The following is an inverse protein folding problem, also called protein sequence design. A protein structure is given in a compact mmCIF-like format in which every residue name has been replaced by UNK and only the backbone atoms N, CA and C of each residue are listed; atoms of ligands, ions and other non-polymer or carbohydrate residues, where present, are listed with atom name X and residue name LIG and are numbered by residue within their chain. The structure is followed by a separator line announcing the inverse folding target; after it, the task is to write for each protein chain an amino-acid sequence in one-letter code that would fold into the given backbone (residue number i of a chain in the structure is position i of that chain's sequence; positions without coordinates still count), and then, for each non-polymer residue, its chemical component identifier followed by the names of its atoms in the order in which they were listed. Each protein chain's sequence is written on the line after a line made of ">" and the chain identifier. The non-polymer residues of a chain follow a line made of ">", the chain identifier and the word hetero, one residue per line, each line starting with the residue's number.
data_IF_659790838995
#
_entry.id   IF_659790838995
#
_cell.length_a   1.000
_cell.length_b   1.000
_cell.length_c   1.000
_cell.angle_alpha   90.00
_cell.angle_beta   90.00
_cell.angle_gamma   90.00
#
_symmetry.space_group_name_H-M   'P 1'
#
loop_
_entity.id
_entity.type
_entity.pdbx_description
1 polymer ?
#
# COMPACT_ATOMS: atom_id res chain seq x y z
N UNK A 1 33.16 16.14 23.87
CA UNK A 1 31.71 16.64 23.73
C UNK A 1 30.88 15.25 22.56
N UNK A 2 29.89 14.55 23.36
CA UNK A 2 29.09 13.69 22.30
C UNK A 2 28.70 14.29 21.18
N UNK A 3 28.95 13.61 19.90
CA UNK A 3 28.54 14.75 18.57
C UNK A 3 26.83 14.63 19.12
N UNK A 4 26.25 16.23 18.16
CA UNK A 4 24.70 16.38 18.27
C UNK A 4 24.06 15.57 17.65
N UNK A 5 23.02 14.54 18.49
CA UNK A 5 22.17 13.62 17.73
C UNK A 5 21.48 14.84 16.78
N UNK A 6 21.91 14.41 15.46
CA UNK A 6 21.14 14.65 14.47
C UNK A 6 19.56 13.99 14.96
N UNK A 7 18.54 15.02 15.32
CA UNK A 7 17.77 14.79 15.60
C UNK A 7 16.61 14.14 13.93
N UNK A 8 17.14 14.42 12.75
CA UNK A 8 16.69 14.03 11.70
C UNK A 8 16.94 13.38 11.41
N UNK A 9 17.86 12.18 11.80
CA UNK A 9 18.08 10.82 11.08
C UNK A 9 17.60 9.69 12.42
N UNK A 10 17.24 8.82 11.28
CA UNK A 10 16.67 7.59 11.91
C UNK A 10 17.26 6.21 11.71
N UNK A 11 17.31 5.82 12.14
CA UNK A 11 18.28 4.40 11.73
C UNK A 11 17.37 3.49 11.02
N UNK A 12 16.79 2.72 10.31
CA UNK A 12 15.89 1.78 9.98
C UNK A 12 16.33 0.56 9.02
N UNK A 13 15.76 -0.69 9.44
CA UNK A 13 15.96 -1.49 7.97
C UNK A 13 14.48 -1.98 7.17
N UNK A 14 15.26 -1.68 6.02
CA UNK A 14 14.47 -2.33 4.75
C UNK A 14 14.51 -3.17 3.95
N UNK A 15 13.25 -4.30 4.18
CA UNK A 15 13.00 -5.52 3.15
C UNK A 15 12.62 -5.61 2.35
N UNK A 16 12.49 -6.53 1.49
CA UNK A 16 11.67 -6.34 0.23
C UNK A 16 9.81 -7.32 0.41
N UNK A 17 9.33 -6.38 -0.20
CA UNK A 17 8.01 -7.43 -0.30
C UNK A 17 8.25 -8.65 -0.68
N UNK A 18 7.71 -9.64 0.55
CA UNK A 18 7.48 -11.19 -0.21
C UNK A 18 7.42 -11.75 -1.25
N UNK A 19 6.28 -10.42 -2.11
CA UNK A 19 5.99 -11.02 -3.97
C UNK A 19 6.58 -10.90 -4.50
N UNK A 20 7.36 -10.46 -4.51
CA UNK A 20 8.95 -10.23 -5.40
C UNK A 20 8.89 -11.31 -5.72
N UNK A 21 9.75 -11.64 -6.44
CA UNK A 21 10.69 -12.69 -6.69
C UNK A 21 12.22 -12.78 -6.68
N UNK A 22 12.74 -13.13 -5.68
CA UNK A 22 14.39 -12.89 -4.91
C UNK A 22 14.78 -13.00 -4.24
N UNK A 23 16.30 -13.20 -4.03
CA UNK A 23 16.30 -13.40 -2.50
C UNK A 23 17.37 -12.03 -2.30
N UNK A 24 16.82 -11.19 -1.79
CA UNK A 24 17.42 -9.74 -1.58
C UNK A 24 17.84 -9.37 -0.44
N UNK A 25 18.90 -9.10 0.02
CA UNK A 25 19.18 -8.87 1.30
C UNK A 25 18.46 -7.57 1.65
N UNK A 26 17.73 -7.37 3.06
CA UNK A 26 17.53 -6.59 3.72
C UNK A 26 18.37 -5.00 3.74
N UNK A 27 18.08 -3.93 3.79
CA UNK A 27 19.39 -2.74 3.93
C UNK A 27 18.97 -2.22 4.95
N UNK A 28 20.31 -1.99 5.87
CA UNK A 28 20.32 -0.36 6.93
C UNK A 28 20.18 0.46 6.32
N UNK A 29 19.39 1.45 6.69
CA UNK A 29 19.58 3.01 6.27
C UNK A 29 19.77 4.16 7.37
N UNK A 30 20.10 5.18 7.02
CA UNK A 30 20.15 5.96 7.92
C UNK A 30 19.41 7.09 7.00
N UNK A 31 17.97 6.85 7.69
CA UNK A 31 16.80 7.43 6.75
C UNK A 31 16.55 8.87 7.36
N UNK A 32 16.94 9.99 6.65
CA UNK A 32 17.04 11.35 6.56
C UNK A 32 15.57 12.29 6.47
N UNK A 33 15.04 12.29 7.45
CA UNK A 33 13.67 13.42 7.79
C UNK A 33 13.04 14.09 6.18
N UNK A 34 14.51 14.96 6.02
CA UNK A 34 14.62 16.24 5.53
C UNK A 34 14.70 15.86 3.89
N UNK A 35 15.17 14.63 4.11
CA UNK A 35 15.52 14.21 2.32
C UNK A 35 14.09 13.48 1.79
N UNK A 36 13.63 14.06 0.40
CA UNK A 36 12.50 13.62 -0.12
C UNK A 36 12.19 12.17 -0.10
N UNK A 37 11.30 11.43 0.55
CA UNK A 37 11.01 10.46 0.37
C UNK A 37 10.86 9.40 -1.15
N UNK A 38 10.87 10.09 -2.12
CA UNK A 38 10.88 9.79 -3.91
C UNK A 38 12.81 9.82 -3.82
N UNK A 39 13.41 10.26 -3.69
CA UNK A 39 14.62 10.48 -3.42
C UNK A 39 15.41 8.66 -2.55
N UNK A 40 14.85 8.69 -1.12
CA UNK A 40 15.69 7.26 -0.82
C UNK A 40 14.87 6.59 -1.50
N UNK A 41 13.64 6.60 -1.71
CA UNK A 41 13.30 5.24 -2.88
C UNK A 41 13.76 4.80 -3.91
N UNK A 42 14.29 5.89 -4.84
CA UNK A 42 14.95 5.88 -5.86
C UNK A 42 16.14 5.16 -5.64
N UNK A 43 17.28 5.52 -4.19
CA UNK A 43 18.43 4.81 -3.85
C UNK A 43 18.24 3.18 -3.71
N UNK A 44 17.36 2.93 -2.74
CA UNK A 44 16.98 1.79 -2.72
C UNK A 44 16.32 1.10 -4.14
N UNK A 45 15.77 1.99 -4.84
CA UNK A 45 15.40 1.01 -6.06
C UNK A 45 16.86 0.46 -6.86
N UNK A 46 17.88 1.44 -6.61
CA UNK A 46 19.18 1.17 -7.32
C UNK A 46 19.98 0.21 -6.95
N UNK A 47 19.71 -0.01 -5.29
CA UNK A 47 20.52 -0.88 -4.21
C UNK A 47 19.75 -2.50 -5.07
N UNK A 48 18.48 -2.10 -5.13
CA UNK A 48 18.32 -3.87 -5.11
C UNK A 48 17.90 -3.82 -7.11
N UNK A 49 18.51 -3.01 -8.08
CA UNK A 49 18.47 -3.23 -9.75
C UNK A 49 16.87 -2.97 -9.87
N UNK A 50 15.70 -2.58 -9.28
CA UNK A 50 14.60 -2.15 -9.86
C UNK A 50 13.90 -1.18 -10.39
N UNK A 51 13.39 -1.79 -11.73
CA UNK A 51 13.42 -0.25 -12.66
C UNK A 51 12.37 0.37 -12.26
N UNK A 52 12.21 1.82 -12.62
CA UNK A 52 11.05 2.66 -12.39
C UNK A 52 10.75 3.02 -11.08
N UNK A 53 11.10 3.97 -10.61
CA UNK A 53 11.35 3.94 -8.60
C UNK A 53 9.94 4.58 -8.34
N UNK A 54 9.23 5.23 -9.41
CA UNK A 54 8.15 5.68 -9.39
C UNK A 54 6.53 4.91 -9.11
N UNK A 55 6.74 3.55 -9.32
CA UNK A 55 5.88 2.39 -9.26
C UNK A 55 6.13 1.51 -7.64
N UNK A 56 6.87 2.15 -7.03
CA UNK A 56 7.43 1.73 -5.82
C UNK A 56 7.27 2.79 -4.69
N UNK A 57 6.66 1.72 -2.82
CA UNK A 57 6.44 2.99 -2.01
C UNK A 57 7.22 1.98 -0.57
N UNK A 58 6.87 2.52 0.08
CA UNK A 58 7.86 2.10 1.70
C UNK A 58 6.15 1.73 2.89
N UNK A 59 6.29 0.84 3.00
CA UNK A 59 5.60 -0.15 4.13
C UNK A 59 5.72 0.06 5.85
N UNK A 60 5.14 0.23 6.55
CA UNK A 60 5.37 -0.35 7.75
C UNK A 60 5.12 -1.31 8.25
N UNK A 61 6.18 -2.58 8.14
CA UNK A 61 6.81 -3.98 7.96
C UNK A 61 5.90 -4.29 9.78
N UNK A 62 4.52 -4.21 10.27
CA UNK A 62 3.49 -4.46 10.98
C UNK A 62 2.24 -4.46 11.12
N UNK A 63 1.17 -4.75 11.65
CA UNK A 63 0.18 -5.59 11.20
C UNK A 63 -0.71 -4.58 10.72
N UNK A 64 -0.69 -3.30 10.15
CA UNK A 64 -1.26 -2.54 9.27
C UNK A 64 -1.03 -2.25 8.00
N UNK A 65 0.31 -2.93 8.26
CA UNK A 65 1.37 -2.27 6.54
C UNK A 65 0.71 -1.02 5.79
N UNK A 66 0.58 -0.01 6.94
CA UNK A 66 0.16 1.41 6.42
C UNK A 66 1.68 1.96 5.48
N UNK A 67 1.09 2.70 4.23
CA UNK A 67 1.82 3.09 3.75
C UNK A 67 2.35 4.16 3.94
N UNK A 68 3.87 4.93 3.68
CA UNK A 68 4.39 5.69 4.02
C UNK A 68 3.98 7.09 2.82
N UNK A 69 4.14 7.68 3.46
CA UNK A 69 3.97 9.19 2.98
C UNK A 69 4.37 10.28 3.69
N UNK A 70 4.77 11.45 2.77
CA UNK A 70 5.85 12.55 3.31
C UNK A 70 4.54 13.20 4.61
N UNK A 71 3.53 12.94 4.79
CA UNK A 71 2.48 13.30 5.80
C UNK A 71 3.21 12.65 6.93
N UNK A 72 3.15 11.36 7.03
CA UNK A 72 3.32 9.96 8.17
C UNK A 72 4.75 9.97 8.04
N UNK A 73 5.83 10.28 7.65
CA UNK A 73 7.05 9.71 7.81
C UNK A 73 7.59 9.79 9.46
N UNK A 74 7.60 10.95 9.73
CA UNK A 74 7.64 11.24 11.36
C UNK A 74 7.50 10.31 12.02
N UNK A 75 6.57 9.34 11.90
CA UNK A 75 5.95 8.42 12.67
C UNK A 75 7.04 6.87 12.54
N UNK A 76 8.22 7.20 11.97
CA UNK A 76 9.01 6.32 11.75
C UNK A 76 10.12 6.07 12.90
N UNK A 77 10.25 5.32 13.30
CA UNK A 77 11.18 5.40 14.71
C UNK A 77 12.69 4.60 14.64
N UNK A 78 13.39 4.85 15.25
CA UNK A 78 14.96 4.21 15.64
C UNK A 78 14.36 2.48 15.46
N UNK A 79 15.36 1.91 14.96
CA UNK A 79 14.72 0.52 14.25
C UNK A 79 13.45 0.03 13.63
N UNK A 80 13.11 0.77 13.36
CA UNK A 80 12.04 0.42 12.76
C UNK A 80 12.54 -0.62 11.18
N UNK A 81 11.54 -1.61 11.20
CA UNK A 81 11.79 -2.29 9.85
C UNK A 81 10.82 -2.04 8.87
N UNK A 82 10.99 -1.45 7.80
CA UNK A 82 10.06 -1.22 6.63
C UNK A 82 10.03 -2.15 5.22
N UNK A 83 8.87 -1.99 4.76
CA UNK A 83 9.09 -2.75 3.35
C UNK A 83 8.99 -1.95 2.40
N UNK A 84 9.52 -2.16 1.18
CA UNK A 84 9.88 -1.89 -0.58
C UNK A 84 8.84 -2.77 -0.73
N UNK A 85 7.45 -2.09 -1.36
CA UNK A 85 6.33 -2.63 -2.08
C UNK A 85 5.93 -1.46 -3.51
N UNK A 86 4.94 -2.08 -3.91
CA UNK A 86 4.49 -1.36 -5.16
C UNK A 86 3.73 -0.24 -4.39
N UNK A 87 3.79 0.94 -5.41
CA UNK A 87 2.94 2.42 -4.94
C UNK A 87 1.74 2.35 -4.59
N UNK A 88 0.84 2.71 -3.42
CA UNK A 88 -0.39 2.68 -3.93
C UNK A 88 -1.42 2.57 -4.89
N UNK A 89 -0.91 3.71 -5.75
CA UNK A 89 -1.31 3.67 -7.34
C UNK A 89 -1.50 2.41 -7.99
N UNK A 90 -0.05 1.64 -8.23
CA UNK A 90 0.35 1.05 -9.33
C UNK A 90 -1.25 -0.48 -8.24
N UNK A 91 -0.68 -0.69 -6.84
CA UNK A 91 -1.40 -1.46 -6.08
C UNK A 91 -3.16 -1.49 -6.55
N UNK A 92 -3.53 -0.18 -6.40
CA UNK A 92 -5.25 0.11 -6.99
C UNK A 92 -5.25 -0.30 -7.84
N UNK A 93 -4.58 -0.17 -9.06
CA UNK A 93 -4.95 -0.66 -10.45
C UNK A 93 -4.41 -2.36 -10.58
N UNK A 94 -3.78 -2.98 -9.63
CA UNK A 94 -3.51 -4.25 -10.17
C UNK A 94 -4.78 -5.33 -9.49
N UNK A 95 -5.16 -4.38 -8.31
CA UNK A 95 -6.94 -4.91 -7.98
C UNK A 95 -7.88 -4.91 -8.95
N UNK A 96 -8.03 -3.64 -9.05
CA UNK A 96 -9.15 -3.20 -10.09
C UNK A 96 -8.74 -4.51 -11.38
N UNK A 97 -7.46 -4.10 -12.22
CA UNK A 97 -7.20 -5.31 -12.91
C UNK A 97 -7.79 -6.83 -12.81
N UNK A 98 -7.37 -7.16 -12.08
CA UNK A 98 -7.74 -8.68 -11.27
C UNK A 98 -9.39 -8.88 -10.77
N UNK A 99 -9.88 -7.65 -10.33
CA UNK A 99 -11.46 -8.01 -10.18
C UNK A 99 -11.92 -7.74 -11.73
N UNK A 100 -11.53 -7.39 -12.59
CA UNK A 100 -12.35 -6.87 -13.93
C UNK A 100 -12.12 -8.10 -14.54
N UNK A 101 -11.04 -8.96 -14.48
CA UNK A 101 -10.53 -9.62 -15.96
C UNK A 101 -9.81 -11.58 -14.89
N UNK A 102 -10.02 -11.44 -13.82
CA UNK A 102 -9.34 -13.29 -13.54
C UNK A 102 -10.49 -13.97 -13.03
N UNK A 103 -10.60 -15.38 -12.88
CA UNK A 103 -11.56 -16.26 -12.18
C UNK A 103 -12.03 -16.29 -11.63
N UNK A 104 -12.88 -16.36 -10.55
CA UNK A 104 -13.77 -16.21 -9.40
C UNK A 104 -12.95 -16.69 -8.68
N UNK A 105 -12.22 -18.02 -8.29
CA UNK A 105 -11.30 -18.32 -7.15
C UNK A 105 -10.57 -16.83 -6.77
N UNK A 106 -9.76 -16.03 -8.11
CA UNK A 106 -8.64 -15.20 -7.89
C UNK A 106 -9.25 -13.97 -7.31
N UNK A 107 -10.48 -13.68 -8.13
CA UNK A 107 -11.39 -12.64 -7.14
C UNK A 107 -12.04 -12.91 -5.78
N UNK A 108 -12.16 -14.05 -5.26
CA UNK A 108 -12.18 -14.10 -3.78
C UNK A 108 -10.70 -13.74 -3.41
N UNK A 109 -9.73 -14.34 -3.40
CA UNK A 109 -8.07 -13.53 -2.84
C UNK A 109 -8.37 -12.22 -3.06
N UNK A 110 -8.86 -11.70 -4.10
CA UNK A 110 -7.99 -10.19 -4.67
C UNK A 110 -8.76 -9.68 -3.85
N UNK A 111 -10.52 -9.76 -3.40
CA UNK A 111 -11.64 -9.14 -2.39
C UNK A 111 -10.95 -9.09 -1.31
N UNK A 112 -10.26 -10.70 -0.25
CA UNK A 112 -9.58 -10.51 0.60
C UNK A 112 -8.53 -9.54 1.44
N UNK A 113 -8.26 -9.63 -0.50
CA UNK A 113 -6.53 -8.66 -0.44
C UNK A 113 -6.78 -7.14 -0.18
N UNK A 114 -7.74 -6.85 -0.62
CA UNK A 114 -8.97 -5.52 -1.18
C UNK A 114 -8.98 -4.78 0.27
N UNK A 115 -9.82 -6.14 1.46
CA UNK A 115 -10.14 -5.58 2.36
C UNK A 115 -9.08 -4.92 3.30
N UNK A 116 -8.07 -5.55 3.14
CA UNK A 116 -6.63 -5.38 4.27
C UNK A 116 -6.22 -3.81 3.63
N UNK A 117 -5.99 -3.94 2.36
CA UNK A 117 -5.47 -2.35 2.22
C UNK A 117 -6.47 -1.54 1.96
N UNK A 118 -8.13 -1.49 1.88
CA UNK A 118 -8.71 -0.63 1.86
C UNK A 118 -9.00 -0.05 3.44
N UNK A 119 -8.06 -0.09 4.50
CA UNK A 119 -7.92 0.13 5.90
C UNK A 119 -7.25 1.38 6.21
N UNK A 120 -5.92 1.58 4.91
CA UNK A 120 -5.26 2.24 4.78
C UNK A 120 -5.40 3.20 3.74
N UNK A 121 -5.72 4.62 4.22
CA UNK A 121 -6.36 5.91 3.82
C UNK A 121 -5.89 6.20 2.29
N UNK A 122 -4.43 5.99 2.74
CA UNK A 122 -3.41 6.74 0.78
C UNK A 122 -3.90 5.76 0.20
N UNK A 123 -4.30 3.72 0.38
CA UNK A 123 -4.65 3.17 -0.54
C UNK A 123 -6.01 3.60 -0.84
N UNK A 124 -6.55 3.57 -0.13
CA UNK A 124 -8.09 4.15 -0.48
C UNK A 124 -8.49 5.30 -1.01
N UNK A 125 -8.01 6.24 -1.04
CA UNK A 125 -7.56 7.58 -1.92
C UNK A 125 -7.55 6.76 -3.31
N UNK A 126 -6.22 6.73 -3.02
CA UNK A 126 -6.04 6.06 -4.78
C UNK A 126 -6.83 5.05 -5.73
N UNK A 127 -7.59 4.02 -4.67
CA UNK A 127 -8.31 3.11 -5.37
C UNK A 127 -10.13 3.81 -5.95
N UNK A 128 -10.48 4.90 -5.07
CA UNK A 128 -11.49 5.82 -5.09
C UNK A 128 -11.24 6.50 -6.03
N UNK A 129 -10.03 6.99 -6.08
CA UNK A 129 -9.59 7.85 -7.79
C UNK A 129 -9.66 7.01 -8.94
N UNK A 130 -9.44 6.22 -9.16
CA UNK A 130 -9.32 5.30 -9.86
C UNK A 130 -10.79 4.63 -10.29
N UNK A 131 -11.93 5.26 -9.62
CA UNK A 131 -13.44 4.17 -9.59
C UNK A 131 -13.29 3.27 -9.13
N UNK A 132 -12.49 2.87 -8.16
CA UNK A 132 -12.72 1.41 -7.92
C UNK A 132 -13.45 1.39 -6.82
N UNK A 133 -13.89 2.10 -6.22
CA UNK A 133 -15.18 2.09 -5.30
C UNK A 133 -16.31 1.90 -6.01
N UNK A 134 -16.69 2.69 -7.29
CA UNK A 134 -17.76 2.71 -8.15
C UNK A 134 -17.99 1.14 -8.56
N UNK A 135 -16.80 0.60 -8.92
CA UNK A 135 -16.46 -0.64 -9.56
C UNK A 135 -16.90 -1.57 -8.41
N UNK A 136 -16.57 -1.57 -6.93
CA UNK A 136 -17.41 -2.50 -6.07
C UNK A 136 -19.00 -2.09 -5.94
N UNK A 137 -19.36 -0.84 -6.20
CA UNK A 137 -20.68 -0.93 -5.39
C UNK A 137 -21.50 -1.35 -6.70
N UNK A 138 -21.14 -1.24 -8.33
CA UNK A 138 -21.42 -1.76 -9.43
C UNK A 138 -21.63 -2.95 -9.17
N UNK A 139 -20.42 -3.93 -9.02
CA UNK A 139 -20.49 -4.82 -9.30
C UNK A 139 -21.41 -6.01 -7.64
N UNK A 140 -21.97 -4.99 -7.07
CA UNK A 140 -22.82 -5.67 -5.68
C UNK A 140 -24.23 -5.37 -6.12
N UNK A 141 -24.46 -4.43 -6.91
CA UNK A 141 -25.85 -4.13 -7.74
C UNK A 141 -25.85 -5.02 -8.58
N UNK A 142 -25.39 -5.45 -9.36
CA UNK A 142 -25.57 -6.54 -10.47
C UNK A 142 -25.45 -7.73 -9.98
N UNK A 143 -25.37 -7.95 -9.09
CA UNK A 143 -24.93 -9.51 -8.37
C UNK A 143 -23.67 -10.00 -9.16
N UNK A 144 -22.62 -9.14 -9.50
CA UNK A 144 -21.67 -9.81 -10.62
C UNK A 144 -20.96 -10.72 -9.72
N UNK A 145 -21.17 -10.44 -7.97
CA UNK A 145 -19.95 -11.25 -7.47
C UNK A 145 -20.91 -11.93 -6.59
N UNK A 146 -20.22 -14.05 -7.06
CA UNK A 146 -21.31 -14.69 -6.42
C UNK A 146 -20.64 -15.18 -5.00
N UNK A 147 -21.68 -15.81 -4.00
CA UNK A 147 -21.41 -15.65 -2.82
C UNK A 147 -19.90 -16.25 -2.18
N UNK A 148 -19.52 -16.94 -3.11
CA UNK A 148 -18.25 -17.91 -3.04
C UNK A 148 -17.04 -16.87 -3.84
N UNK A 149 -17.38 -16.24 -4.29
CA UNK A 149 -16.38 -15.43 -5.14
C UNK A 149 -15.73 -13.68 -3.71
N UNK A 150 -16.11 -13.87 -2.94
CA UNK A 150 -15.71 -12.88 -1.83
C UNK A 150 -16.96 -12.00 -1.48
N UNK A 151 -18.21 -12.14 -2.22
CA UNK A 151 -18.63 -10.77 -1.97
C UNK A 151 -18.98 -10.09 -0.03
N UNK A 152 -19.13 -11.18 0.57
CA UNK A 152 -18.53 -10.66 2.26
C UNK A 152 -17.40 -9.73 1.98
N UNK A 153 -16.45 -9.70 2.01
CA UNK A 153 -15.26 -9.57 1.55
C UNK A 153 -15.36 -8.01 0.60
N UNK A 154 -16.32 -7.78 -0.74
CA UNK A 154 -16.49 -7.07 -0.93
C UNK A 154 -17.35 -5.80 -0.21
N UNK A 155 -18.29 -6.14 0.20
CA UNK A 155 -18.79 -5.31 1.29
C UNK A 155 -18.40 -4.84 1.96
N UNK A 156 -17.45 -5.81 2.96
CA UNK A 156 -16.50 -4.92 4.05
C UNK A 156 -15.31 -4.04 3.43
N UNK A 157 -14.70 -4.07 2.14
CA UNK A 157 -14.31 -3.58 1.66
C UNK A 157 -14.99 -2.27 1.34
N UNK A 158 -15.91 -2.49 0.64
CA UNK A 158 -16.90 -1.09 0.95
C UNK A 158 -17.46 -0.04 2.34
N UNK A 159 -17.15 -0.46 3.19
CA UNK A 159 -17.41 0.08 4.41
C UNK A 159 -16.10 0.35 4.85
N UNK A 160 -14.69 -0.36 4.85
CA UNK A 160 -13.99 0.14 4.70
C UNK A 160 -13.28 1.59 4.11
N UNK A 161 -13.62 1.64 3.42
CA UNK A 161 -13.13 3.06 1.71
C UNK A 161 -13.99 3.77 2.40
N UNK A 162 -15.47 3.78 2.56
CA UNK A 162 -16.46 4.69 2.73
C UNK A 162 -15.85 5.13 4.40
N UNK A 163 -15.46 4.72 5.24
CA UNK A 163 -15.29 4.79 6.56
C UNK A 163 -13.76 5.94 6.42
N UNK A 164 -13.17 6.11 5.75
CA UNK A 164 -12.03 6.94 5.47
C UNK A 164 -13.07 8.71 4.63
N UNK A 165 -13.67 8.62 4.71
CA UNK A 165 -14.99 10.05 4.71
C UNK A 165 -14.09 11.06 3.29
N UNK A 166 -13.52 10.24 2.28
CA UNK A 166 -13.15 10.52 0.89
C UNK A 166 -14.45 11.15 0.21
N UNK A 167 -15.23 10.59 0.21
CA UNK A 167 -16.71 10.53 -0.30
C UNK A 167 -17.69 10.07 0.80
N UNK A 168 -19.15 10.68 0.08
CA UNK A 168 -19.98 11.66 1.51
C UNK A 168 -20.92 10.04 0.90
N UNK A 169 -21.67 9.70 2.11
CA UNK A 169 -22.36 8.66 2.14
C UNK A 169 -23.75 9.15 1.43
N UNK A 170 -23.61 9.92 1.27
CA UNK A 170 -25.04 10.79 0.29
C UNK A 170 -25.08 11.16 -0.64
N UNK A 171 -23.46 11.10 -1.52
CA UNK A 171 -23.51 11.60 -3.10
C UNK A 171 -23.69 10.18 -3.45
#
# INVERSE_FOLDING_TARGET
>A
MPAPRDGHIVKIAVEMDTSFSGNYMPQLLEFDQNRPLSAIIQDLCAVWSLQEAEHYSLQFNDATNAYITERNRNEIKNGAVLRITYSPSRTAQDILDKLQFESSESRFATYKRLVKLSTDYTFALEFINKSGLQFVIDSIEKDEIAANDGFAFALESFVELMNHAIISWYD
#
